data_IF_695271141620
#
_entry.id   IF_695271141620
#
_cell.length_a   1.000
_cell.length_b   1.000
_cell.length_c   1.000
_cell.angle_alpha   90.00
_cell.angle_beta   90.00
_cell.angle_gamma   90.00
#
_symmetry.space_group_name_H-M   'P 1'
#
loop_
_entity.id
_entity.type
_entity.pdbx_description
1 polymer ?
#
# COMPACT_ATOMS: atom_id res chain seq x y z
N UNK A 1 -14.15 4.22 15.80
CA UNK A 1 -12.91 3.82 15.10
C UNK A 1 -11.69 4.25 16.47
N UNK A 2 -11.30 3.58 17.35
CA UNK A 2 -10.62 4.40 18.58
C UNK A 2 -9.30 4.00 17.93
N UNK A 3 -8.37 4.78 18.74
CA UNK A 3 -6.54 4.82 18.34
C UNK A 3 -6.42 3.09 18.26
N UNK A 4 -6.28 2.29 19.39
CA UNK A 4 -6.04 0.94 19.24
C UNK A 4 -6.45 0.20 17.87
N UNK A 5 -7.81 0.40 17.60
CA UNK A 5 -8.00 -0.29 16.31
C UNK A 5 -7.44 0.23 15.23
N UNK A 6 -7.40 1.57 14.84
CA UNK A 6 -6.30 1.86 13.91
C UNK A 6 -5.04 1.80 13.94
N UNK A 7 -4.77 1.40 14.91
CA UNK A 7 -3.14 1.08 14.62
C UNK A 7 -2.66 -0.47 14.18
N UNK A 8 -3.72 -1.42 14.78
CA UNK A 8 -4.11 -2.77 14.06
C UNK A 8 -4.42 -2.88 12.73
N UNK A 9 -5.40 -1.90 11.91
CA UNK A 9 -5.35 -1.72 10.71
C UNK A 9 -4.50 -1.23 10.12
N UNK A 10 -3.15 0.00 10.57
CA UNK A 10 -2.22 0.15 9.91
C UNK A 10 -1.31 -1.00 9.70
N UNK A 11 -1.24 -1.42 11.16
CA UNK A 11 0.27 -2.93 11.01
C UNK A 11 -0.31 -4.04 10.35
N UNK A 12 -1.58 -4.78 10.70
CA UNK A 12 -1.88 -5.32 9.17
C UNK A 12 -1.75 -5.55 7.83
N UNK A 13 -2.37 -3.98 7.86
CA UNK A 13 -2.11 -3.66 6.58
C UNK A 13 -0.51 -3.71 5.94
N UNK A 14 0.64 -2.65 6.32
CA UNK A 14 1.63 -2.98 6.81
C UNK A 14 2.09 -4.57 6.35
N UNK A 15 1.78 -5.25 7.09
CA UNK A 15 1.83 -7.05 7.15
C UNK A 15 1.80 -7.62 5.66
N UNK A 16 0.62 -6.64 5.22
CA UNK A 16 -0.03 -8.01 4.17
C UNK A 16 0.95 -7.12 2.91
N UNK A 17 1.16 -5.78 2.70
CA UNK A 17 2.18 -5.54 1.54
C UNK A 17 3.36 -6.20 2.23
N UNK A 18 3.76 -5.91 3.16
CA UNK A 18 5.53 -6.80 2.93
C UNK A 18 5.58 -8.01 2.90
N UNK A 19 4.96 -8.62 3.19
CA UNK A 19 4.29 -9.86 2.53
C UNK A 19 4.40 -10.26 1.26
N UNK A 20 3.30 -9.50 0.66
CA UNK A 20 3.12 -9.24 -0.77
C UNK A 20 4.60 -9.23 -1.73
N UNK A 21 5.17 -8.44 -1.22
CA UNK A 21 6.37 -8.35 -1.65
C UNK A 21 7.38 -8.67 -1.49
N UNK A 22 7.32 -9.79 -0.21
CA UNK A 22 8.44 -10.91 0.36
C UNK A 22 9.35 -10.82 0.71
N UNK A 23 9.11 -9.34 1.16
CA UNK A 23 10.21 -9.05 2.49
C UNK A 23 10.17 -9.50 4.09
N UNK A 24 11.34 -10.06 4.68
CA UNK A 24 11.27 -10.62 6.07
C UNK A 24 11.17 -9.13 6.80
N UNK A 25 10.92 -9.12 8.14
CA UNK A 25 10.69 -8.47 9.20
C UNK A 25 11.99 -8.05 9.34
N UNK A 26 12.80 -8.88 9.70
CA UNK A 26 14.62 -8.39 9.59
C UNK A 26 15.43 -7.88 8.17
N UNK A 27 14.60 -8.10 7.05
CA UNK A 27 15.55 -7.18 5.79
C UNK A 27 14.84 -5.89 5.64
N UNK A 28 13.32 -5.55 6.42
CA UNK A 28 12.59 -4.22 7.04
C UNK A 28 13.42 -3.40 7.64
N UNK A 29 13.63 -4.28 8.51
CA UNK A 29 14.21 -3.85 10.25
C UNK A 29 15.73 -3.12 9.95
N UNK A 30 16.40 -4.01 8.79
CA UNK A 30 17.58 -3.11 8.23
C UNK A 30 17.83 -2.09 7.17
N UNK A 31 16.81 -2.21 6.51
CA UNK A 31 16.44 -0.98 5.62
C UNK A 31 15.87 -0.02 5.98
N UNK A 32 15.12 -0.04 7.16
CA UNK A 32 14.87 0.98 7.84
C UNK A 32 15.54 1.89 8.99
N UNK A 33 16.15 0.92 9.25
CA UNK A 33 16.93 1.05 10.60
C UNK A 33 16.32 1.27 11.78
N UNK A 34 15.41 0.65 11.89
CA UNK A 34 14.43 0.18 12.74
C UNK A 34 15.00 -1.64 13.39
N UNK A 35 14.11 -1.67 14.64
CA UNK A 35 14.85 -3.10 14.69
C UNK A 35 13.28 -4.30 14.33
N UNK A 36 13.91 -5.14 14.22
CA UNK A 36 12.85 -6.47 14.13
C UNK A 36 11.50 -6.36 15.38
N UNK A 37 12.02 -6.02 16.28
CA UNK A 37 10.81 -6.30 17.33
C UNK A 37 9.78 -4.77 17.66
N UNK A 38 10.24 -3.97 16.99
CA UNK A 38 9.32 -2.73 16.86
C UNK A 38 8.70 -3.00 15.55
N UNK A 39 9.13 -4.02 14.73
CA UNK A 39 8.50 -4.06 13.54
C UNK A 39 7.04 -5.13 13.88
N UNK A 40 7.85 -5.74 14.34
CA UNK A 40 6.94 -6.69 15.07
C UNK A 40 5.87 -6.42 15.67
N UNK A 41 5.94 -5.82 16.93
CA UNK A 41 4.98 -5.04 17.59
C UNK A 41 3.93 -3.65 16.51
N UNK A 42 4.85 -3.48 15.88
CA UNK A 42 3.95 -1.80 14.71
C UNK A 42 3.07 -3.05 14.17
N UNK A 43 3.19 -3.88 13.39
CA UNK A 43 2.45 -4.92 12.82
C UNK A 43 1.12 -5.60 13.59
N UNK A 44 1.65 -5.69 14.67
CA UNK A 44 0.62 -5.98 15.78
C UNK A 44 -0.05 -5.21 16.42
N UNK A 45 -0.18 -4.39 15.61
CA UNK A 45 -1.10 -2.63 16.23
C UNK A 45 -0.38 -1.94 17.81
N UNK A 46 0.63 -2.95 18.71
CA UNK A 46 0.70 -2.05 19.34
C UNK A 46 1.48 -0.87 19.78
N UNK A 47 1.82 0.06 18.51
CA UNK A 47 2.73 1.32 18.87
C UNK A 47 1.78 1.77 17.68
N UNK A 48 1.67 3.03 18.52
CA UNK A 48 1.32 4.47 17.41
C UNK A 48 2.72 5.24 16.72
N UNK A 49 2.85 4.63 15.38
CA UNK A 49 4.10 5.01 14.69
C UNK A 49 4.51 6.33 14.44
N UNK A 50 5.19 7.15 14.53
CA UNK A 50 5.37 8.73 14.17
C UNK A 50 5.10 8.81 12.50
N UNK A 51 4.85 9.84 12.24
CA UNK A 51 5.01 10.16 10.90
C UNK A 51 6.51 9.85 10.40
N UNK A 52 7.27 10.18 11.27
CA UNK A 52 8.71 9.57 10.03
C UNK A 52 9.47 8.03 10.58
N UNK A 53 8.34 7.46 11.15
CA UNK A 53 8.67 6.04 11.14
C UNK A 53 8.15 5.05 10.20
N UNK A 54 6.60 6.22 9.87
CA UNK A 54 6.16 5.48 8.68
C UNK A 54 6.50 5.55 7.26
N UNK A 55 7.33 7.00 7.43
CA UNK A 55 8.05 6.99 5.83
C UNK A 55 9.06 6.24 6.01
N UNK A 56 10.10 5.72 7.09
CA UNK A 56 10.74 4.96 6.77
C UNK A 56 9.92 3.73 6.38
N UNK A 57 9.46 3.15 7.50
CA UNK A 57 8.39 1.94 6.87
C UNK A 57 7.89 1.40 5.76
N UNK A 58 7.13 3.20 4.69
CA UNK A 58 7.20 2.93 3.30
C UNK A 58 8.23 2.65 2.43
N UNK A 59 8.95 3.76 2.85
CA UNK A 59 10.91 3.50 2.00
C UNK A 59 11.06 1.86 1.75
N UNK A 60 11.46 1.34 2.99
CA UNK A 60 11.70 -0.03 2.98
C UNK A 60 11.20 -1.06 2.04
N UNK A 61 9.75 -0.85 1.78
CA UNK A 61 9.03 -1.96 1.15
C UNK A 61 8.65 -1.36 -0.01
N UNK A 62 9.09 0.16 -0.24
CA UNK A 62 9.09 0.67 -1.67
C UNK A 62 7.29 1.35 -1.65
N UNK A 63 6.56 1.22 -0.84
CA UNK A 63 5.23 1.35 -0.68
C UNK A 63 5.09 3.28 -0.31
N UNK A 64 3.89 3.32 -0.54
CA UNK A 64 3.46 4.80 -0.03
C UNK A 64 2.43 4.68 1.18
N UNK A 65 2.44 6.14 2.04
CA UNK A 65 1.68 5.90 2.82
C UNK A 65 0.02 6.20 2.25
N UNK A 66 -0.04 6.51 1.28
CA UNK A 66 -1.59 6.11 1.01
C UNK A 66 -2.23 4.80 0.87
N UNK A 67 -1.10 3.58 0.72
CA UNK A 67 -1.33 2.28 0.47
C UNK A 67 -1.90 2.26 2.21
N UNK A 68 -1.47 2.49 2.66
CA UNK A 68 -1.87 2.28 4.29
C UNK A 68 -2.87 2.75 5.02
N UNK A 69 -3.45 4.11 4.41
CA UNK A 69 -4.50 4.95 5.11
C UNK A 69 -5.93 5.18 4.07
N UNK A 70 -5.89 4.61 2.99
CA UNK A 70 -7.09 4.47 2.16
C UNK A 70 -7.81 4.25 2.85
N UNK A 71 -7.87 3.11 3.55
CA UNK A 71 -9.33 2.18 4.21
C UNK A 71 -9.55 2.78 5.20
N UNK A 72 -9.23 4.03 5.65
CA UNK A 72 -9.97 4.78 6.63
C UNK A 72 -10.86 6.19 6.11
N UNK A 73 -10.76 6.11 4.88
CA UNK A 73 -11.24 6.71 3.80
C UNK A 73 -12.77 6.13 2.87
N UNK A 74 -13.75 6.79 2.98
CA UNK A 74 -14.57 6.41 2.32
C UNK A 74 -14.79 6.47 0.82
N UNK A 75 -13.46 7.12 0.02
CA UNK A 75 -13.61 7.36 -1.26
C UNK A 75 -12.28 6.05 -1.81
N UNK A 76 -13.13 5.24 -2.63
CA UNK A 76 -12.13 3.68 -2.64
C UNK A 76 -11.48 4.57 -3.97
N UNK A 77 -12.26 5.34 -4.88
CA UNK A 77 -11.55 5.40 -6.23
C UNK A 77 -10.33 5.79 -6.35
N UNK A 78 -9.59 6.13 -5.17
CA UNK A 78 -8.15 6.73 -5.17
C UNK A 78 -7.42 5.34 -4.93
N UNK A 79 -7.73 4.15 -4.11
CA UNK A 79 -7.38 3.13 -4.30
C UNK A 79 -7.11 2.04 -5.28
N UNK A 80 -8.11 2.09 -6.17
CA UNK A 80 -8.41 1.52 -7.23
C UNK A 80 -7.36 1.67 -8.64
N UNK A 81 -7.31 3.31 -8.15
CA UNK A 81 -6.59 4.27 -9.51
C UNK A 81 -5.15 3.76 -9.23
N UNK A 82 -4.49 3.87 -7.96
CA UNK A 82 -3.37 3.57 -7.60
C UNK A 82 -2.87 2.14 -7.86
N UNK A 83 -3.83 0.86 -7.56
CA UNK A 83 -3.67 -0.32 -7.65
C UNK A 83 -3.82 -0.61 -9.35
N UNK A 84 -4.63 -0.31 -9.88
CA UNK A 84 -4.45 -0.07 -11.50
C UNK A 84 -3.30 0.47 -12.25
N UNK A 85 -2.39 1.48 -11.50
CA UNK A 85 -1.52 2.02 -11.64
C UNK A 85 -0.05 1.42 -11.48
N UNK A 86 0.22 0.36 -10.56
CA UNK A 86 0.78 -0.20 -9.77
C UNK A 86 0.79 -1.72 -10.73
N UNK A 87 -0.07 -2.29 -11.13
CA UNK A 87 -0.08 -3.06 -12.31
C UNK A 87 0.42 -3.03 -13.05
N UNK A 88 -0.11 -1.35 -14.21
CA UNK A 88 0.39 -1.61 -15.17
C UNK A 88 1.70 -1.28 -15.38
N UNK A 89 2.42 -0.38 -14.28
CA UNK A 89 4.11 -0.43 -14.39
C UNK A 89 4.79 -2.09 -14.69
N UNK A 90 4.38 -2.93 -14.46
CA UNK A 90 5.11 -4.19 -14.71
C UNK A 90 4.83 -4.78 -16.66
N UNK A 91 3.79 -4.28 -16.95
CA UNK A 91 3.25 -4.60 -18.05
C UNK A 91 3.91 -4.34 -19.45
N UNK A 92 4.03 -5.37 -20.35
CA UNK A 92 4.67 -4.46 -21.72
C UNK A 92 3.55 -3.17 -22.45
N UNK A 93 4.13 -2.46 -23.32
CA UNK A 93 3.29 -1.37 -24.00
C UNK A 93 2.49 -1.80 -24.99
N UNK A 94 2.04 -3.19 -25.37
CA UNK A 94 0.97 -3.31 -26.26
C UNK A 94 0.11 -3.94 -25.01
N UNK A 95 0.21 -4.12 -24.07
CA UNK A 95 -0.94 -4.74 -23.11
C UNK A 95 -1.26 -3.26 -22.45
N UNK A 96 -0.43 -2.43 -22.07
CA UNK A 96 -1.07 -1.03 -21.47
C UNK A 96 -1.90 -0.36 -22.73
N UNK A 97 -1.31 -0.76 -24.24
CA UNK A 97 -2.48 -0.05 -25.04
C UNK A 97 -3.63 -0.54 -25.44
N UNK A 98 -3.80 -2.03 -25.16
CA UNK A 98 -4.87 -2.87 -24.64
C UNK A 98 -5.89 -2.29 -23.34
N UNK A 99 -4.73 -1.99 -22.56
CA UNK A 99 -5.91 -1.40 -21.17
C UNK A 99 -6.40 -0.43 -21.77
N UNK A 100 -5.86 0.28 -21.97
CA UNK A 100 -5.87 2.09 -22.51
C UNK A 100 -7.51 1.87 -22.94
N UNK A 101 -7.14 0.97 -24.53
CA UNK A 101 -8.43 0.77 -25.41
C UNK A 101 -9.48 0.81 -24.49
N UNK A 102 -9.90 -0.40 -23.77
CA UNK A 102 -11.03 -0.92 -23.19
C UNK A 102 -11.40 0.18 -22.02
N UNK A 103 -10.54 1.16 -21.59
CA UNK A 103 -10.93 2.31 -20.79
C UNK A 103 -11.46 3.32 -21.33
N UNK A 104 -11.48 3.30 -22.26
CA UNK A 104 -12.15 4.50 -23.41
C UNK A 104 -13.37 3.63 -24.42
N UNK A 105 -13.53 2.53 -24.61
CA UNK A 105 -14.70 2.15 -24.98
C UNK A 105 -15.66 1.85 -23.78
N UNK A 106 -15.09 1.71 -22.15
CA UNK A 106 -16.12 1.72 -20.69
C UNK A 106 -16.80 2.97 -21.14
N UNK A 107 -16.05 4.39 -21.05
CA UNK A 107 -16.18 5.54 -21.14
C UNK A 107 -17.12 5.86 -22.20
N UNK A 108 -16.93 5.78 -23.88
CA UNK A 108 -18.21 6.00 -24.56
C UNK A 108 -19.15 5.18 -24.55
N UNK A 109 -19.07 3.82 -23.41
CA UNK A 109 -19.96 3.11 -23.55
C UNK A 109 -21.27 4.20 -22.77
N UNK A 110 -21.24 5.08 -22.00
CA UNK A 110 -22.63 5.79 -21.56
C UNK A 110 -22.58 7.30 -22.55
N UNK A 111 -22.18 7.43 -23.53
CA UNK A 111 -22.74 8.89 -24.51
C UNK A 111 -23.19 8.43 -25.37
N UNK A 112 -23.90 7.25 -25.57
CA UNK A 112 -24.92 7.22 -26.73
C UNK A 112 -26.00 7.52 -26.53
#
# INVERSE_FOLDING_TARGET
>A
MDLKEANKIIGNTYKQIRKSKKFTQEEVAEKSDLTPEYLSKFENGKYNASIYNIILLCKAIDTNPTQLFNQFFDDNSAAIITTITDELKDMDVSDQKLILSLVKRIKNKDNI
#
